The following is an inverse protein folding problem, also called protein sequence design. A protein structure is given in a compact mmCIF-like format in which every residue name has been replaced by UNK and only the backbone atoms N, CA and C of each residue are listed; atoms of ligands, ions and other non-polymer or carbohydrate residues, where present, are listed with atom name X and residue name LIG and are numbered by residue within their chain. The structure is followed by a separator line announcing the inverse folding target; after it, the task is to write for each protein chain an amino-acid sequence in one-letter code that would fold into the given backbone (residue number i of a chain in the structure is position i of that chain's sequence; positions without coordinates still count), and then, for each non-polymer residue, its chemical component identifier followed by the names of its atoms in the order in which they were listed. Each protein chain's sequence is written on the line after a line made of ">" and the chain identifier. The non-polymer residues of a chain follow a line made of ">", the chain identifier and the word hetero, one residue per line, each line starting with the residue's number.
data_IF_023810159082
#
_entry.id   IF_023810159082
#
_cell.length_a   1.000
_cell.length_b   1.000
_cell.length_c   1.000
_cell.angle_alpha   90.00
_cell.angle_beta   90.00
_cell.angle_gamma   90.00
#
_symmetry.space_group_name_H-M   'P 1'
#
loop_
_entity.id
_entity.type
_entity.pdbx_description
1 polymer ?
#
# COMPACT_ATOMS: atom_id res chain seq x y z
N UNK A 1 -11.59 -5.74 6.20
CA UNK A 1 -11.01 -4.63 7.22
C UNK A 1 -10.76 -5.06 8.09
N UNK A 2 -9.66 -4.25 9.26
CA UNK A 2 -8.84 -4.47 10.25
C UNK A 2 -10.18 -4.51 11.44
N UNK A 3 -10.14 -4.95 12.53
CA UNK A 3 -11.14 -5.41 13.68
C UNK A 3 -11.06 -4.65 14.39
N UNK A 4 -12.21 -3.80 14.67
CA UNK A 4 -12.65 -2.61 15.34
C UNK A 4 -11.57 -1.33 15.24
N UNK A 5 -11.01 -1.47 13.85
CA UNK A 5 -9.97 -0.33 13.22
C UNK A 5 -8.85 0.35 14.42
N UNK A 6 -8.61 -0.90 15.09
CA UNK A 6 -7.81 -0.52 16.33
C UNK A 6 -6.55 -1.10 16.14
N UNK A 7 -5.71 -1.03 17.10
CA UNK A 7 -4.46 -1.99 17.04
C UNK A 7 -4.60 -3.17 17.96
N UNK A 8 -4.14 -4.60 17.57
CA UNK A 8 -4.03 -5.45 18.84
C UNK A 8 -3.29 -4.58 20.31
N UNK A 9 -4.15 -5.33 21.12
CA UNK A 9 -3.65 -4.73 22.59
C UNK A 9 -2.22 -5.91 22.46
N UNK A 10 -2.30 -7.35 21.96
CA UNK A 10 -1.34 -8.55 22.59
C UNK A 10 -0.75 -8.33 21.14
N UNK A 11 0.59 -8.62 20.52
CA UNK A 11 1.11 -8.17 19.31
C UNK A 11 1.10 -9.79 19.59
N UNK A 12 0.77 -10.28 17.96
CA UNK A 12 0.73 -11.83 17.38
C UNK A 12 2.39 -11.80 16.56
N UNK A 13 3.51 -11.87 17.07
CA UNK A 13 4.38 -12.14 16.16
C UNK A 13 4.57 -12.89 15.17
N UNK A 14 4.77 -12.21 14.25
CA UNK A 14 4.74 -13.58 12.82
C UNK A 14 6.19 -12.51 11.75
N UNK A 15 6.25 -13.25 10.97
CA UNK A 15 7.43 -13.06 9.78
C UNK A 15 6.67 -12.36 8.01
N UNK A 16 7.18 -11.28 7.87
CA UNK A 16 6.55 -10.80 6.44
C UNK A 16 6.96 -11.99 5.47
N UNK A 17 6.21 -12.09 5.00
CA UNK A 17 6.40 -13.27 3.97
C UNK A 17 6.56 -12.97 2.37
N UNK A 18 7.43 -13.29 1.71
CA UNK A 18 7.85 -12.96 0.12
C UNK A 18 6.01 -12.55 -0.24
N UNK A 19 6.53 -11.19 -1.42
CA UNK A 19 7.30 -10.14 -1.66
C UNK A 19 7.85 -9.13 -0.14
N UNK A 20 6.92 -8.97 0.37
CA UNK A 20 7.22 -7.93 1.46
C UNK A 20 8.24 -8.29 2.11
N UNK A 21 8.71 -9.71 2.66
CA UNK A 21 10.10 -9.33 3.66
C UNK A 21 10.98 -8.77 2.57
N UNK A 22 11.08 -8.53 1.50
CA UNK A 22 12.10 -7.83 0.39
C UNK A 22 12.60 -6.52 1.45
N UNK A 23 13.63 -6.33 1.33
CA UNK A 23 14.22 -4.79 2.13
C UNK A 23 13.45 -3.50 1.30
N UNK A 24 13.07 -2.66 2.34
CA UNK A 24 12.42 -1.73 2.05
C UNK A 24 13.12 -0.49 1.29
N UNK A 25 12.43 -0.36 0.04
CA UNK A 25 12.79 1.03 -0.66
C UNK A 25 11.89 2.34 -0.99
N UNK A 26 12.39 3.66 -0.95
CA UNK A 26 11.60 4.53 -1.29
C UNK A 26 10.78 4.39 -2.77
N UNK A 27 11.88 3.65 -3.79
CA UNK A 27 11.84 4.19 -5.11
C UNK A 27 11.00 2.73 -5.84
N UNK A 28 10.96 1.85 -4.92
CA UNK A 28 10.34 0.59 -5.65
C UNK A 28 9.46 -0.19 -4.27
N UNK A 29 8.22 -0.70 -5.05
CA UNK A 29 7.61 -1.31 -3.81
C UNK A 29 7.23 -2.52 -4.31
N UNK A 30 7.11 -4.03 -4.01
CA UNK A 30 6.55 -5.19 -4.50
C UNK A 30 5.53 -5.82 -3.82
N UNK A 31 4.81 -6.50 -4.46
CA UNK A 31 3.66 -7.05 -4.14
C UNK A 31 2.79 -8.22 -4.93
N UNK A 32 2.47 -8.81 -3.81
CA UNK A 32 2.16 -10.07 -4.57
C UNK A 32 0.35 -10.24 -5.32
N UNK A 33 0.44 -10.43 -6.54
CA UNK A 33 -0.66 -9.97 -7.68
C UNK A 33 -1.33 -11.49 -8.30
N UNK A 34 -2.06 -11.01 -8.80
CA UNK A 34 -2.41 -12.24 -10.36
C UNK A 34 -1.57 -11.99 -11.23
N UNK A 35 -2.39 -12.58 -12.49
CA UNK A 35 -2.16 -13.15 -13.97
C UNK A 35 -1.53 -11.61 -14.70
N UNK A 36 -2.48 -10.97 -14.43
CA UNK A 36 -2.55 -9.43 -15.37
C UNK A 36 -3.29 -8.30 -14.36
N UNK A 37 -3.14 -7.31 -14.32
CA UNK A 37 -4.07 -5.39 -14.49
C UNK A 37 -5.05 -6.09 -15.04
N UNK A 38 -6.59 -5.71 -13.92
CA UNK A 38 -7.83 -6.36 -14.08
C UNK A 38 -7.97 -7.64 -14.34
N UNK A 39 -7.33 -8.65 -14.47
CA UNK A 39 -7.57 -9.67 -13.99
C UNK A 39 -7.41 -10.84 -13.10
N UNK A 40 -8.22 -10.87 -12.12
CA UNK A 40 -8.06 -11.87 -11.04
C UNK A 40 -8.36 -13.35 -11.50
N UNK A 41 -8.33 -13.97 -12.29
CA UNK A 41 -8.99 -15.31 -12.57
C UNK A 41 -8.31 -16.45 -12.21
N UNK A 42 -7.29 -16.38 -11.20
CA UNK A 42 -5.99 -16.67 -10.77
C UNK A 42 -5.75 -17.06 -9.36
N UNK A 43 -6.57 -15.93 -8.71
CA UNK A 43 -6.44 -15.30 -7.54
C UNK A 43 -5.30 -14.35 -7.62
N UNK A 44 -4.87 -13.71 -6.73
CA UNK A 44 -4.23 -12.60 -6.14
C UNK A 44 -2.56 -13.28 -6.05
N UNK A 45 -2.58 -14.37 -5.86
CA UNK A 45 -1.30 -15.04 -5.67
C UNK A 45 -0.56 -15.77 -6.47
N UNK A 46 -0.41 -14.95 -7.65
CA UNK A 46 0.49 -15.56 -8.75
C UNK A 46 1.71 -15.72 -9.13
N UNK A 47 1.83 -14.29 -9.00
CA UNK A 47 3.69 -13.76 -9.03
C UNK A 47 4.04 -12.22 -8.50
N UNK A 48 4.75 -12.00 -8.18
CA UNK A 48 5.30 -10.87 -7.77
C UNK A 48 5.30 -9.59 -8.81
N UNK A 49 4.48 -8.84 -8.92
CA UNK A 49 4.32 -7.31 -9.00
C UNK A 49 5.07 -6.59 -8.52
N UNK A 50 5.80 -5.56 -9.41
CA UNK A 50 6.80 -4.49 -8.94
C UNK A 50 6.88 -3.25 -9.51
N UNK A 51 6.13 -2.32 -8.54
CA UNK A 51 6.23 -0.48 -9.05
C UNK A 51 7.72 -0.35 -9.10
N UNK A 52 7.84 0.77 -9.75
CA UNK A 52 9.15 1.64 -9.94
C UNK A 52 9.18 2.75 -10.35
N UNK A 53 9.19 3.82 -9.06
CA UNK A 53 9.36 5.22 -10.02
C UNK A 53 10.49 5.49 -10.68
N UNK A 54 10.15 5.84 -12.33
CA UNK A 54 10.87 5.76 -13.51
C UNK A 54 11.17 7.56 -13.50
N UNK A 55 11.93 8.35 -14.77
CA UNK A 55 12.28 9.24 -15.39
C UNK A 55 10.62 10.08 -15.61
N UNK A 56 10.31 9.27 -15.80
CA UNK A 56 8.40 9.67 -16.56
C UNK A 56 7.66 9.59 -15.63
N UNK A 57 7.59 8.93 -14.44
CA UNK A 57 6.55 8.63 -13.67
C UNK A 57 6.84 7.76 -12.84
N UNK A 58 5.79 6.21 -12.64
CA UNK A 58 5.42 4.73 -12.47
C UNK A 58 5.47 4.16 -13.42
N UNK A 59 6.38 3.17 -13.32
CA UNK A 59 5.67 2.01 -14.21
C UNK A 59 5.19 0.43 -12.89
N UNK A 60 4.36 0.01 -13.91
CA UNK A 60 4.46 -1.29 -12.90
C UNK A 60 4.60 -2.26 -13.90
N UNK A 61 5.31 -3.37 -13.42
CA UNK A 61 5.56 -4.71 -14.14
C UNK A 61 5.05 -6.18 -13.30
N UNK A 62 5.17 -7.25 -13.85
CA UNK A 62 5.60 -8.53 -13.18
C UNK A 62 6.24 -9.97 -14.50
N UNK A 63 6.56 -10.71 -14.05
CA UNK A 63 7.38 -11.81 -14.73
C UNK A 63 7.14 -12.05 -16.04
N UNK A 64 5.04 -12.27 -15.64
CA UNK A 64 4.54 -12.19 -17.03
C UNK A 64 3.42 -11.53 -17.51
N UNK A 65 4.09 -9.68 -17.51
CA UNK A 65 3.07 -8.28 -18.00
C UNK A 65 4.58 -7.41 -17.81
N UNK A 66 4.58 -6.99 -19.18
CA UNK A 66 5.64 -6.19 -19.67
C UNK A 66 5.42 -4.65 -18.45
N UNK A 67 6.62 -3.85 -18.28
CA UNK A 67 5.87 -2.45 -17.83
C UNK A 67 4.81 -2.07 -18.65
N UNK A 68 4.13 -1.47 -17.92
CA UNK A 68 2.82 -0.36 -17.94
C UNK A 68 3.15 1.07 -17.05
N UNK A 69 3.22 1.91 -17.60
CA UNK A 69 3.54 3.06 -16.70
C UNK A 69 1.98 3.64 -16.89
N UNK A 70 1.60 3.68 -15.11
CA UNK A 70 0.34 3.60 -15.08
C UNK A 70 0.19 5.02 -14.31
N UNK A 71 1.50 6.05 -13.65
CA UNK A 71 1.24 7.41 -13.48
C UNK A 71 2.52 7.90 -14.34
N UNK A 72 1.94 8.89 -15.02
CA UNK A 72 3.07 10.12 -15.33
C UNK A 72 3.17 11.28 -14.41
N UNK A 73 4.57 11.77 -14.39
CA UNK A 73 5.10 12.65 -13.53
C UNK A 73 6.52 12.72 -13.15
N UNK A 74 7.47 13.96 -12.37
CA UNK A 74 8.45 14.47 -12.57
C UNK A 74 8.24 14.61 -10.76
N UNK A 75 9.89 14.32 -10.37
CA UNK A 75 10.17 14.69 -8.77
C UNK A 75 9.15 13.45 -7.75
N UNK A 76 9.03 12.43 -8.41
CA UNK A 76 8.28 11.50 -7.67
C UNK A 76 9.51 10.87 -6.87
N UNK A 77 9.20 10.51 -5.36
CA UNK A 77 10.18 10.26 -4.58
C UNK A 77 10.08 9.12 -3.64
N UNK A 78 8.62 8.51 -3.25
CA UNK A 78 8.20 7.23 -2.84
C UNK A 78 6.88 6.93 -3.78
N UNK A 79 6.98 5.38 -3.60
CA UNK A 79 5.95 4.62 -4.05
C UNK A 79 5.73 3.19 -3.31
N UNK A 80 4.03 2.66 -3.03
CA UNK A 80 3.87 2.02 -2.67
C UNK A 80 2.83 1.03 -3.67
N UNK A 81 2.45 -0.19 -3.84
CA UNK A 81 1.59 -1.10 -4.42
C UNK A 81 0.76 -1.51 -3.62
N UNK A 82 -0.72 -1.61 -3.89
CA UNK A 82 -0.86 -2.66 -3.59
C UNK A 82 -2.13 -3.46 -4.85
N UNK A 83 -2.65 -4.29 -4.77
CA UNK A 83 -4.12 -4.58 -5.60
C UNK A 83 -5.34 -4.67 -4.97
N UNK A 84 -6.54 -4.53 -5.48
CA UNK A 84 -8.25 -4.80 -4.97
C UNK A 84 -7.95 -6.15 -5.30
N UNK A 85 -9.24 -6.64 -5.05
CA UNK A 85 -9.75 -7.79 -5.74
C UNK A 85 -10.17 -8.44 -7.05
N UNK A 86 -10.32 -7.37 -7.65
CA UNK A 86 -10.31 -7.47 -8.96
C UNK A 86 -8.56 -7.07 -9.81
N UNK A 87 -7.70 -7.34 -9.06
CA UNK A 87 -6.31 -7.25 -9.81
C UNK A 87 -6.15 -5.45 -10.00
N UNK A 88 -7.25 -4.36 -9.75
CA UNK A 88 -6.99 -3.30 -10.31
C UNK A 88 -5.81 -2.85 -9.13
N UNK A 89 -4.47 -1.92 -9.87
CA UNK A 89 -3.91 -1.28 -9.22
C UNK A 89 -4.57 -0.10 -8.35
N UNK A 90 -3.84 -0.01 -7.67
CA UNK A 90 -3.75 0.91 -6.12
C UNK A 90 -1.98 1.64 -5.82
N UNK A 91 -1.95 2.67 -6.14
CA UNK A 91 -0.57 3.02 -5.93
C UNK A 91 -0.44 4.44 -4.63
N UNK A 92 0.09 4.73 -4.18
CA UNK A 92 0.56 5.62 -3.01
C UNK A 92 1.67 6.04 -3.16
N UNK A 93 2.01 7.05 -3.45
CA UNK A 93 3.28 7.62 -4.21
C UNK A 93 3.29 9.01 -3.40
N UNK A 94 4.73 9.70 -3.12
CA UNK A 94 4.93 11.44 -3.16
C UNK A 94 5.75 12.21 -4.26
N UNK A 95 4.85 12.99 -4.58
CA UNK A 95 5.48 13.23 -5.91
C UNK A 95 5.15 15.75 -4.99
N UNK A 96 6.54 15.74 -5.52
CA UNK A 96 6.66 17.60 -4.91
C UNK A 96 6.28 17.37 -3.46
N UNK A 97 6.49 16.71 -2.79
CA UNK A 97 6.23 16.84 -1.07
C UNK A 97 5.02 16.43 -1.14
N UNK A 98 4.08 15.97 -1.90
CA UNK A 98 2.47 15.57 -1.99
C UNK A 98 2.34 14.44 -1.64
N UNK A 99 1.72 13.99 -0.97
CA UNK A 99 1.05 12.47 -1.27
C UNK A 99 0.11 11.92 -1.96
N UNK A 100 -0.19 11.21 -2.60
CA UNK A 100 -1.31 11.25 -3.31
C UNK A 100 -1.53 9.67 -3.42
N UNK A 101 -2.94 9.27 -4.07
CA UNK A 101 -3.24 7.71 -3.95
C UNK A 101 -3.67 7.60 -5.42
N UNK A 102 -3.44 6.72 -6.26
CA UNK A 102 -3.83 6.61 -7.42
C UNK A 102 -4.65 5.16 -7.01
N UNK A 103 -5.90 5.49 -7.32
CA UNK A 103 -6.99 4.19 -6.89
C UNK A 103 -8.54 4.25 -7.81
N UNK A 104 -9.36 3.03 -7.82
CA UNK A 104 -10.32 2.73 -8.36
C UNK A 104 -11.55 3.34 -7.87
N UNK A 105 -12.21 4.09 -8.25
CA UNK A 105 -13.57 4.78 -7.26
C UNK A 105 -14.44 4.48 -8.22
N UNK A 106 -15.18 3.42 -6.99
CA UNK A 106 -16.32 2.78 -7.57
C UNK A 106 -17.41 3.63 -8.22
N UNK A 107 -17.76 4.56 -7.45
CA UNK A 107 -18.81 5.85 -7.43
C UNK A 107 -18.98 6.40 -8.90
N UNK A 108 -17.31 6.75 -9.29
CA UNK A 108 -17.88 7.27 -10.49
C UNK A 108 -17.28 6.08 -11.83
N UNK A 109 -16.90 4.53 -11.83
CA UNK A 109 -16.15 3.87 -12.43
C UNK A 109 -14.78 4.03 -13.42
N UNK A 110 -14.28 4.77 -12.53
CA UNK A 110 -12.73 5.06 -12.63
C UNK A 110 -11.44 4.90 -11.71
N UNK A 111 -10.60 5.10 -12.67
CA UNK A 111 -9.37 5.55 -11.69
C UNK A 111 -9.13 6.73 -11.41
N UNK A 112 -8.94 6.98 -10.30
CA UNK A 112 -8.67 8.35 -9.89
C UNK A 112 -7.09 8.49 -8.77
N UNK A 113 -6.92 10.32 -8.90
CA UNK A 113 -5.88 10.32 -7.76
C UNK A 113 -6.37 10.80 -6.38
N UNK A 114 -6.55 10.75 -5.52
CA UNK A 114 -6.36 11.86 -4.51
C UNK A 114 -5.24 12.43 -3.76
N UNK A 115 -5.57 13.20 -3.43
CA UNK A 115 -3.88 14.27 -2.57
C UNK A 115 -4.73 14.58 -1.16
N UNK A 116 -3.53 14.22 -0.06
CA UNK A 116 -3.50 13.86 1.08
C UNK A 116 -2.52 15.16 1.53
N UNK A 117 -2.35 15.62 1.77
CA UNK A 117 -1.85 16.90 2.94
C UNK A 117 -1.38 16.52 4.43
N UNK A 118 -0.13 16.97 4.57
CA UNK A 118 0.44 16.87 6.08
C UNK A 118 0.41 15.27 6.48
N UNK A 119 0.56 14.49 5.61
CA UNK A 119 0.90 12.53 5.56
C UNK A 119 2.12 12.26 5.14
N UNK A 120 3.27 11.60 5.42
CA UNK A 120 4.39 11.25 5.33
C UNK A 120 4.52 9.69 5.28
N UNK A 121 5.39 8.99 4.42
CA UNK A 121 5.56 7.55 4.16
C UNK A 121 3.81 7.20 3.68
N UNK A 122 3.39 6.89 2.48
CA UNK A 122 1.90 6.44 2.87
C UNK A 122 2.04 5.16 2.13
N UNK A 123 1.71 3.89 2.50
CA UNK A 123 2.20 2.56 2.40
C UNK A 123 0.80 1.61 2.24
N UNK A 124 0.94 1.00 1.10
CA UNK A 124 -0.22 -0.12 1.22
C UNK A 124 -0.20 -1.46 1.06
N UNK A 125 -1.37 -1.94 1.65
CA UNK A 125 -1.65 -3.60 1.65
C UNK A 125 -3.01 -3.91 1.57
N UNK A 126 -3.26 -5.19 0.79
CA UNK A 126 -4.71 -5.74 1.11
C UNK A 126 -4.69 -6.83 2.14
N UNK A 127 -5.67 -6.49 2.72
CA UNK A 127 -5.56 -7.30 4.04
C UNK A 127 -5.75 -8.44 4.36
N UNK A 128 -6.23 -9.32 3.09
CA UNK A 128 -6.61 -10.46 2.73
C UNK A 128 -6.69 -10.99 1.62
N UNK A 129 -6.15 -11.52 1.24
CA UNK A 129 -5.70 -11.66 -0.20
C UNK A 129 -6.65 -13.37 -1.15
N UNK A 130 -6.78 -14.65 0.14
CA UNK A 130 -7.76 -15.52 -0.19
C UNK A 130 -9.04 -15.21 -0.88
N UNK A 131 -9.18 -16.10 -1.60
CA UNK A 131 -10.60 -16.51 -2.35
C UNK A 131 -11.78 -16.03 -1.58
N UNK A 132 -11.36 -16.52 -0.47
CA UNK A 132 -12.57 -16.65 0.22
C UNK A 132 -13.11 -15.43 1.11
N UNK A 133 -12.02 -14.80 1.31
CA UNK A 133 -12.78 -13.23 1.93
C UNK A 133 -12.42 -11.92 0.90
N UNK A 134 -12.85 -11.91 -0.66
CA UNK A 134 -12.73 -11.15 -1.56
C UNK A 134 -14.00 -10.45 -1.19
N UNK A 135 -15.04 -10.76 -0.17
CA UNK A 135 -16.42 -9.70 -0.03
C UNK A 135 -15.78 -8.66 1.20
N UNK A 136 -15.02 -9.20 2.09
CA UNK A 136 -14.39 -8.58 3.31
C UNK A 136 -13.10 -7.71 3.33
N UNK A 137 -11.87 -7.93 2.41
CA UNK A 137 -10.51 -7.27 1.63
C UNK A 137 -11.00 -5.92 1.17
N UNK A 138 -10.15 -5.48 1.86
CA UNK A 138 -9.94 -3.90 1.39
C UNK A 138 -8.48 -3.77 1.25
N UNK A 139 -8.26 -2.69 0.16
CA UNK A 139 -7.14 -2.34 -0.15
C UNK A 139 -6.94 -0.93 1.14
N UNK A 140 -5.77 -1.35 2.04
CA UNK A 140 -5.73 -0.26 2.98
C UNK A 140 -4.67 0.85 2.99
N UNK A 141 -4.98 1.67 2.97
CA UNK A 141 -3.44 3.08 3.12
C UNK A 141 -3.15 3.23 4.44
N UNK A 142 -2.08 2.88 4.79
CA UNK A 142 -1.52 3.21 6.13
C UNK A 142 -0.47 4.39 5.98
N UNK A 143 -0.50 5.89 6.96
CA UNK A 143 0.89 6.74 7.09
C UNK A 143 1.10 7.13 8.44
N UNK A 144 2.19 7.92 8.40
CA UNK A 144 2.03 8.89 9.32
C UNK A 144 1.54 10.48 9.33
N UNK A 145 1.08 10.75 10.69
CA UNK A 145 0.55 12.00 10.52
C UNK A 145 0.90 12.73 11.91
N UNK A 146 1.59 13.99 12.24
CA UNK A 146 2.02 14.30 13.72
C UNK A 146 2.21 13.19 14.78
N UNK A 147 3.29 12.26 14.36
CA UNK A 147 4.16 10.84 15.05
C UNK A 147 2.78 9.77 15.95
N UNK A 148 1.85 9.92 14.83
CA UNK A 148 0.69 9.31 15.03
C UNK A 148 0.90 8.32 13.82
N UNK A 149 0.11 6.95 13.83
CA UNK A 149 -0.33 6.00 12.86
C UNK A 149 -1.80 5.93 12.73
N UNK A 150 -2.04 6.18 11.12
CA UNK A 150 -3.34 6.35 10.90
C UNK A 150 -3.45 5.05 9.40
N UNK A 151 -4.73 4.73 9.61
CA UNK A 151 -4.94 4.51 7.93
C UNK A 151 -6.19 4.59 7.22
N UNK A 152 -6.73 4.22 6.24
CA UNK A 152 -7.74 4.94 5.15
C UNK A 152 -8.53 3.93 4.46
N UNK A 153 -9.52 3.28 4.43
CA UNK A 153 -9.93 2.22 4.07
C UNK A 153 -10.49 1.84 2.23
N UNK A 154 -10.34 1.38 1.87
CA UNK A 154 -10.88 1.13 0.17
C UNK A 154 -12.63 1.40 0.47
N UNK A 155 -13.17 0.35 1.29
CA UNK A 155 -14.42 0.65 1.49
C UNK A 155 -14.75 2.13 1.57
N UNK A 156 -14.32 2.83 2.37
CA UNK A 156 -14.70 4.04 3.02
C UNK A 156 -14.13 5.04 1.60
N UNK A 157 -13.51 4.75 0.50
CA UNK A 157 -13.31 5.78 -1.03
C UNK A 157 -12.02 6.00 -0.17
N UNK A 158 -11.17 5.70 0.79
CA UNK A 158 -10.08 6.07 1.62
C UNK A 158 -10.76 7.79 2.02
N UNK A 159 -12.03 8.06 1.90
CA UNK A 159 -12.66 9.45 2.66
C UNK A 159 -12.36 9.55 4.07
N UNK A 160 -12.50 8.53 5.03
CA UNK A 160 -12.23 8.63 6.53
C UNK A 160 -10.81 7.96 7.10
N UNK A 161 -10.44 9.06 7.93
CA UNK A 161 -9.16 9.32 8.31
C UNK A 161 -9.34 8.13 9.60
N UNK A 162 -8.67 6.69 10.24
CA UNK A 162 -8.84 5.99 11.03
C UNK A 162 -7.29 6.20 12.11
N UNK A 163 -7.14 6.71 13.45
CA UNK A 163 -6.18 6.93 13.97
C UNK A 163 -6.17 6.19 14.83
N UNK A 164 -4.64 5.30 14.96
CA UNK A 164 -4.20 4.03 15.31
C UNK A 164 -3.49 4.35 16.69
N UNK A 165 -3.29 5.20 16.51
CA UNK A 165 -2.17 5.70 18.43
C UNK A 165 -0.78 6.66 17.92
N UNK A 166 0.03 7.10 18.63
CA UNK A 166 1.09 7.38 18.66
C UNK A 166 2.33 6.44 18.75
N UNK A 167 3.42 6.80 17.44
CA UNK A 167 4.68 6.18 17.45
C UNK A 167 5.85 6.70 17.54
N UNK A 168 6.66 5.71 17.96
CA UNK A 168 8.01 6.31 18.41
C UNK A 168 8.90 7.03 17.23
N UNK A 169 8.78 5.87 15.90
CA UNK A 169 9.37 6.13 15.02
C UNK A 169 8.70 7.22 13.91
N UNK A 170 9.63 7.25 13.21
CA UNK A 170 9.26 8.45 12.00
C UNK A 170 9.19 8.20 10.54
N UNK A 171 9.29 6.81 10.31
CA UNK A 171 9.12 6.18 8.83
C UNK A 171 9.09 4.92 9.20
N UNK A 172 7.55 5.46 7.76
CA UNK A 172 6.96 3.75 8.02
C UNK A 172 7.56 2.78 6.78
N UNK A 173 7.67 1.76 7.21
CA UNK A 173 8.24 1.23 6.15
C UNK A 173 7.58 0.61 5.30
N UNK A 174 7.02 -0.39 5.91
CA UNK A 174 6.05 -1.22 5.64
C UNK A 174 4.83 -1.63 6.05
N UNK A 175 4.22 -2.19 5.54
CA UNK A 175 2.42 -2.65 5.96
C UNK A 175 2.20 -4.03 4.90
N UNK A 176 2.19 -5.22 5.71
CA UNK A 176 1.63 -6.05 4.57
C UNK A 176 0.84 -7.34 5.92
N UNK A 177 -0.26 -8.32 5.32
CA UNK A 177 -0.17 -9.22 6.60
C UNK A 177 0.60 -10.26 6.38
N UNK A 178 1.14 -10.45 7.82
CA UNK A 178 2.28 -11.53 8.12
C UNK A 178 1.45 -12.76 8.05
N UNK A 179 2.77 -14.18 8.04
CA UNK A 179 2.31 -15.60 7.84
C UNK A 179 1.35 -16.11 9.69
N UNK A 180 0.82 -15.18 10.09
CA UNK A 180 -0.45 -15.43 10.96
C UNK A 180 -1.31 -14.63 10.69
N UNK A 181 -1.86 -14.29 9.68
CA UNK A 181 -3.00 -13.63 9.51
C UNK A 181 -2.82 -12.65 10.42
N UNK A 182 -2.17 -11.59 10.44
CA UNK A 182 -1.99 -9.98 10.86
C UNK A 182 -1.53 -9.20 10.03
N UNK A 183 -2.05 -8.27 9.95
CA UNK A 183 -1.02 -7.13 9.60
C UNK A 183 -0.50 -6.45 10.38
N UNK A 184 0.49 -6.69 9.68
CA UNK A 184 2.12 -6.10 10.47
C UNK A 184 2.71 -5.04 9.68
N UNK A 185 2.87 -3.68 10.44
CA UNK A 185 3.33 -2.62 10.16
C UNK A 185 4.60 -2.30 11.42
N UNK A 186 6.16 -2.10 9.86
CA UNK A 186 6.87 -1.88 10.83
C UNK A 186 7.45 -0.67 10.49
N UNK A 187 7.75 0.31 11.41
CA UNK A 187 7.95 1.68 11.80
C UNK A 187 9.38 1.88 12.21
N UNK A 188 10.29 2.41 11.63
CA UNK A 188 11.71 2.69 12.07
C UNK A 188 12.07 4.50 12.60
N UNK A 189 12.88 4.80 13.25
CA UNK A 189 13.06 5.82 13.98
C UNK A 189 14.83 6.07 13.46
N UNK A 190 14.30 7.40 12.63
CA UNK A 190 15.55 7.54 12.30
C UNK A 190 15.84 8.59 13.05
N UNK A 191 17.35 9.12 13.14
CA UNK A 191 17.45 10.91 13.28
C UNK A 191 17.14 11.69 12.69
N UNK A 192 17.22 13.15 13.52
CA UNK A 192 16.14 13.77 12.30
C UNK A 192 17.12 14.59 11.29
N UNK A 193 18.47 14.42 11.26
CA UNK A 193 19.66 14.23 10.22
C UNK A 193 19.63 13.59 9.03
N UNK A 194 18.89 12.48 9.13
CA UNK A 194 18.65 11.62 8.08
C UNK A 194 17.59 11.64 7.57
N UNK A 195 16.49 12.46 7.74
CA UNK A 195 14.83 12.46 6.87
C UNK A 195 15.16 13.32 5.34
#
# INVERSE_FOLDING_TARGET
>A
MLPNQTLSTTPIIGEFSSPDSTPFRYTTDTELGGIALNNSSQGLEVQTWTATITRTGIAVSAPNTPAIELITGQRITEVALAFDQNMRPHIAYVQNDVPKLYWYNTAIGAQVTSVYLGITNPRLCLDDKRPSQSSASDVLMFYLKDRSLFFRAQRDRFGVEYPLGPVEGNVLRRVAMNNKLRIQIEIERKPADEL
#
